data_IF_707073118052
#
_entry.id   IF_707073118052
#
_cell.length_a   1.000
_cell.length_b   1.000
_cell.length_c   1.000
_cell.angle_alpha   90.00
_cell.angle_beta   90.00
_cell.angle_gamma   90.00
#
_symmetry.space_group_name_H-M   'P 1'
#
loop_
_entity.id
_entity.type
_entity.pdbx_description
1 polymer ?
#
# COMPACT_ATOMS: atom_id res chain seq x y z
N UNK A 1 -9.57 15.10 8.16
CA UNK A 1 -9.41 14.45 6.84
C UNK A 1 -8.37 13.53 6.03
N UNK A 2 -7.11 13.63 5.83
CA UNK A 2 -6.53 12.82 5.11
C UNK A 2 -5.94 11.88 5.91
N UNK A 3 -5.59 11.65 7.02
CA UNK A 3 -5.25 10.76 8.46
C UNK A 3 -6.90 9.97 8.33
N UNK A 4 -7.78 10.59 8.12
CA UNK A 4 -9.13 9.40 8.60
C UNK A 4 -9.44 8.63 7.74
N UNK A 5 -9.27 9.08 6.23
CA UNK A 5 -9.13 8.22 4.92
C UNK A 5 -8.59 7.57 5.33
N UNK A 6 -7.22 7.64 5.80
CA UNK A 6 -6.50 5.97 5.71
C UNK A 6 -6.61 5.18 6.49
N UNK A 7 -6.84 5.43 7.63
CA UNK A 7 -7.14 4.55 8.59
C UNK A 7 -8.57 3.91 8.52
N UNK A 8 -9.43 4.37 7.56
CA UNK A 8 -10.75 3.94 6.98
C UNK A 8 -10.59 2.97 5.92
N UNK A 9 -9.22 2.94 5.17
CA UNK A 9 -9.01 2.10 3.75
C UNK A 9 -8.20 1.26 4.64
N UNK A 10 -7.50 1.36 5.90
CA UNK A 10 -6.93 0.29 5.97
C UNK A 10 -7.70 -0.51 6.83
N UNK A 11 -8.85 -0.40 7.93
CA UNK A 11 -9.77 -1.30 7.98
C UNK A 11 -10.47 -2.01 7.12
N UNK A 12 -10.78 -1.33 6.10
CA UNK A 12 -11.23 -2.06 4.72
C UNK A 12 -10.31 -3.24 4.03
N UNK A 13 -9.06 -2.93 4.47
CA UNK A 13 -8.12 -3.87 4.04
C UNK A 13 -7.69 -4.87 5.17
N UNK A 14 -8.46 -5.04 6.55
CA UNK A 14 -8.28 -5.50 7.44
C UNK A 14 -6.97 -5.35 8.20
N UNK A 15 -6.20 -3.99 7.78
CA UNK A 15 -5.58 -4.01 8.74
C UNK A 15 -5.84 -3.93 10.27
N UNK A 16 -4.73 -4.47 10.63
CA UNK A 16 -4.69 -4.40 12.37
C UNK A 16 -3.53 -3.61 12.69
N UNK A 17 -3.78 -3.02 13.75
CA UNK A 17 -2.76 -2.28 14.19
C UNK A 17 -1.39 -3.13 15.00
N UNK A 18 -0.46 -3.63 13.75
CA UNK A 18 0.35 -4.34 14.20
C UNK A 18 1.89 -3.18 13.77
N UNK A 19 2.52 -2.70 14.57
CA UNK A 19 3.58 -1.74 14.63
C UNK A 19 3.93 -1.87 13.21
N UNK A 20 4.10 -0.61 12.62
CA UNK A 20 4.53 -0.50 11.14
C UNK A 20 6.12 -0.80 11.34
N UNK A 21 6.77 -1.49 11.14
CA UNK A 21 8.17 -1.26 10.93
C UNK A 21 8.75 -1.15 9.43
N UNK A 22 9.44 -0.13 9.00
CA UNK A 22 10.40 -0.03 7.74
C UNK A 22 11.11 -1.24 7.12
N UNK A 23 11.34 -2.18 8.21
CA UNK A 23 11.38 -4.10 8.10
C UNK A 23 9.83 -4.71 7.04
N UNK A 24 8.98 -4.33 7.60
CA UNK A 24 7.83 -4.93 7.61
C UNK A 24 6.97 -4.26 6.27
N UNK A 25 7.33 -3.07 6.27
CA UNK A 25 7.48 -1.76 5.09
C UNK A 25 8.32 -2.26 3.46
N UNK A 26 9.44 -2.94 4.06
CA UNK A 26 10.50 -3.16 2.89
C UNK A 26 10.27 -4.17 2.51
N UNK A 27 9.84 -5.37 2.88
CA UNK A 27 9.64 -7.08 2.98
C UNK A 27 8.16 -6.93 1.97
N UNK A 28 7.66 -6.11 2.38
CA UNK A 28 5.88 -6.01 1.68
C UNK A 28 6.14 -5.40 -0.08
N UNK A 29 7.38 -4.46 0.47
CA UNK A 29 7.35 -3.98 -1.03
C UNK A 29 8.04 -4.89 -1.99
N UNK A 30 9.08 -5.72 -1.14
CA UNK A 30 9.76 -6.81 -2.21
C UNK A 30 8.35 -7.47 -2.71
N UNK A 31 7.73 -8.15 -1.80
CA UNK A 31 6.84 -9.10 -2.55
C UNK A 31 5.55 -8.41 -3.44
N UNK A 32 5.36 -7.11 -3.36
CA UNK A 32 5.05 -6.53 -4.52
C UNK A 32 5.54 -6.21 -5.50
N UNK A 33 6.73 -5.94 -5.61
CA UNK A 33 7.62 -5.95 -6.84
C UNK A 33 7.27 -7.35 -7.96
N UNK A 34 6.98 -8.77 -7.17
CA UNK A 34 6.63 -9.75 -8.17
C UNK A 34 5.36 -9.71 -8.73
N UNK A 35 4.19 -8.69 -8.10
CA UNK A 35 3.14 -8.54 -8.62
C UNK A 35 3.34 -7.33 -10.12
N UNK A 36 3.05 -7.87 -11.11
CA UNK A 36 2.94 -7.55 -12.88
C UNK A 36 2.72 -6.26 -12.46
N UNK A 37 1.29 -5.53 -11.71
CA UNK A 37 0.31 -4.43 -11.85
C UNK A 37 1.74 -3.35 -11.22
N UNK A 38 1.89 -3.87 -9.64
CA UNK A 38 2.88 -3.04 -9.06
C UNK A 38 4.09 -3.13 -9.62
N UNK A 39 4.76 -3.23 -10.64
CA UNK A 39 6.37 -3.17 -11.04
C UNK A 39 6.14 -2.13 -11.93
N UNK A 40 4.75 -2.47 -12.52
CA UNK A 40 4.99 -0.84 -13.70
C UNK A 40 4.66 0.33 -12.81
N UNK A 41 4.21 0.22 -11.93
CA UNK A 41 3.48 1.41 -10.90
C UNK A 41 4.02 1.68 -10.09
N UNK A 42 4.96 0.74 -9.51
CA UNK A 42 6.50 1.41 -8.83
C UNK A 42 7.59 1.73 -9.64
N UNK A 43 7.83 1.41 -10.96
CA UNK A 43 8.59 2.19 -11.53
C UNK A 43 8.42 3.45 -12.31
N UNK A 44 7.00 3.64 -12.47
CA UNK A 44 6.60 4.87 -12.43
C UNK A 44 6.69 6.43 -11.53
N UNK A 45 6.47 5.82 -10.13
CA UNK A 45 6.17 6.49 -8.91
C UNK A 45 7.66 6.38 -7.83
N UNK A 46 8.69 5.70 -8.51
CA UNK A 46 9.59 4.87 -7.65
C UNK A 46 9.65 6.24 -5.74
N UNK A 47 10.27 7.09 -6.31
CA UNK A 47 10.06 7.90 -5.33
C UNK A 47 8.63 8.01 -4.22
N UNK A 48 8.05 8.40 -4.48
CA UNK A 48 6.63 8.10 -3.68
C UNK A 48 6.65 6.66 -2.86
N UNK A 49 6.96 5.74 -3.71
CA UNK A 49 6.91 4.45 -2.64
C UNK A 49 8.03 4.77 -2.05
N UNK A 50 9.18 4.80 -1.94
CA UNK A 50 10.47 4.80 -1.24
C UNK A 50 10.96 6.06 -0.03
N UNK A 51 10.25 7.29 -0.53
CA UNK A 51 10.26 8.33 0.25
C UNK A 51 9.02 9.08 1.10
N UNK A 52 7.67 8.77 0.49
CA UNK A 52 6.34 9.44 0.95
C UNK A 52 6.02 8.01 2.19
N UNK A 53 6.09 8.58 3.35
CA UNK A 53 5.83 8.23 4.13
C UNK A 53 4.56 7.43 4.64
N UNK A 54 3.53 8.62 3.80
CA UNK A 54 1.79 8.06 4.04
C UNK A 54 1.76 6.60 3.02
N UNK A 55 2.04 6.81 1.98
CA UNK A 55 2.16 5.25 0.94
C UNK A 55 3.11 3.87 1.51
N UNK A 56 4.07 4.29 2.25
CA UNK A 56 4.93 3.68 3.17
C UNK A 56 3.86 3.28 4.39
N UNK A 57 3.53 3.49 5.13
CA UNK A 57 2.55 3.45 5.95
C UNK A 57 1.79 2.70 5.94
N UNK A 58 0.23 3.11 4.66
CA UNK A 58 -0.21 2.24 3.93
C UNK A 58 -0.06 0.18 3.77
N UNK A 59 1.37 0.46 2.86
CA UNK A 59 1.76 -0.71 2.77
C UNK A 59 2.72 -1.75 3.94
N UNK A 60 2.92 -1.14 5.25
CA UNK A 60 3.52 -1.37 5.82
C UNK A 60 1.99 -2.23 7.01
N UNK A 61 1.43 -1.22 6.70
CA UNK A 61 0.24 -1.57 7.76
C UNK A 61 -0.89 -2.99 7.24
N UNK A 62 -0.35 -2.88 6.11
CA UNK A 62 -1.51 -3.76 5.29
C UNK A 62 -1.09 -5.79 5.41
N UNK A 63 -1.72 -6.30 5.91
CA UNK A 63 -1.69 -7.83 6.32
C UNK A 63 -1.24 -8.35 4.38
N UNK A 64 -0.17 -8.01 3.51
CA UNK A 64 -0.53 -8.31 2.26
C UNK A 64 -0.41 -9.84 1.89
N UNK A 65 -0.01 -10.87 2.62
CA UNK A 65 -0.41 -11.81 2.06
C UNK A 65 -1.96 -12.25 2.34
N UNK A 66 -3.07 -11.80 3.31
CA UNK A 66 -4.24 -11.85 2.91
C UNK A 66 -4.54 -11.09 2.00
N UNK A 67 -4.10 -10.10 1.23
CA UNK A 67 -4.44 -9.14 0.49
C UNK A 67 -4.34 -9.68 -1.18
N UNK A 68 -3.15 -10.43 -1.37
CA UNK A 68 -2.70 -11.03 -2.03
C UNK A 68 -3.46 -12.62 -2.46
N UNK A 69 -4.04 -13.43 -1.78
CA UNK A 69 -4.53 -14.27 -1.30
C UNK A 69 -6.01 -14.16 -2.31
N UNK A 70 -6.59 -12.60 -2.18
CA UNK A 70 -7.99 -12.55 -2.49
C UNK A 70 -8.16 -11.70 -3.31
N UNK A 71 -8.17 -11.85 -4.42
CA UNK A 71 -8.98 -11.00 -5.60
C UNK A 71 -9.56 -9.88 -5.35
N UNK A 72 -10.53 -9.55 -4.24
CA UNK A 72 -11.43 -8.87 -3.88
C UNK A 72 -10.56 -7.41 -3.46
N UNK A 73 -9.80 -8.05 -2.38
CA UNK A 73 -8.77 -7.59 -1.49
C UNK A 73 -7.41 -6.73 -1.95
N UNK A 74 -7.10 -7.93 -3.04
CA UNK A 74 -6.06 -7.37 -4.20
C UNK A 74 -6.76 -6.04 -5.30
N UNK A 75 -7.85 -5.80 -5.28
CA UNK A 75 -8.72 -5.12 -6.48
C UNK A 75 -8.50 -3.89 -5.76
N UNK A 76 -9.41 -3.63 -4.44
CA UNK A 76 -9.24 -2.43 -3.48
C UNK A 76 -8.26 -2.34 -3.32
N UNK A 77 -6.75 -3.13 -2.91
CA UNK A 77 -5.53 -2.87 -2.67
C UNK A 77 -5.11 -1.72 -3.45
N UNK A 78 -5.04 -2.50 -5.14
CA UNK A 78 -4.96 -1.37 -6.02
C UNK A 78 -5.17 -0.10 -6.32
N UNK A 79 -6.87 -0.22 -5.91
CA UNK A 79 -7.85 1.23 -5.82
C UNK A 79 -7.25 2.21 -4.75
N UNK A 80 -6.52 1.67 -3.82
CA UNK A 80 -6.07 2.52 -2.42
C UNK A 80 -4.65 3.17 -2.80
N UNK A 81 -3.71 2.20 -3.73
CA UNK A 81 -2.98 2.71 -3.85
C UNK A 81 -2.75 3.63 -5.37
N UNK A 82 -3.71 3.50 -6.07
CA UNK A 82 -4.03 4.72 -7.42
C UNK A 82 -4.30 5.75 -6.63
N UNK A 83 -5.27 5.86 -5.79
CA UNK A 83 -5.65 7.51 -5.03
C UNK A 83 -4.73 7.70 -4.41
N UNK A 84 -3.78 7.08 -3.67
CA UNK A 84 -2.59 7.73 -2.92
C UNK A 84 -1.88 8.50 -3.57
N UNK A 85 -1.81 7.28 -5.17
CA UNK A 85 -0.64 8.45 -5.65
C UNK A 85 -1.17 9.81 -7.06
N UNK A 86 -2.79 9.75 -7.15
CA UNK A 86 -3.01 10.67 -7.47
C UNK A 86 -3.17 11.87 -6.80
N UNK A 87 -3.62 11.43 -5.57
CA UNK A 87 -3.75 12.70 -4.26
C UNK A 87 -1.84 13.04 -4.04
N UNK A 88 -1.09 12.54 -4.75
CA UNK A 88 0.41 13.50 -4.58
C UNK A 88 0.88 13.64 -6.02
N UNK A 89 0.22 13.74 -6.92
CA UNK A 89 0.72 14.46 -8.05
C UNK A 89 -0.20 15.57 -8.21
N UNK A 90 -1.19 15.76 -7.04
CA UNK A 90 -1.58 17.62 -7.51
C UNK A 90 -1.26 18.02 -6.64
#
# INVERSE_FOLDING_TARGET
MLSEMIESLLILLGGKDSQVTEEKTNQNLKLLRNEQWFRELFSKHTSLFLENREIRYVIGAVNLEKVLNSEKDKKKFQEVISILIDKKQR
#
